data_IF_401065674338
#
_entry.id   IF_401065674338
#
_cell.length_a   1.000
_cell.length_b   1.000
_cell.length_c   1.000
_cell.angle_alpha   90.00
_cell.angle_beta   90.00
_cell.angle_gamma   90.00
#
_symmetry.space_group_name_H-M   'P 1'
#
loop_
_entity.id
_entity.type
_entity.pdbx_description
1 polymer ?
#
# COMPACT_ATOMS: atom_id res chain seq x y z
N UNK A 1 -19.31 17.27 -9.39
CA UNK A 1 -17.95 17.06 -9.27
C UNK A 1 -17.71 16.19 -8.29
N UNK A 2 -16.66 15.18 -7.33
CA UNK A 2 -16.63 14.35 -6.57
C UNK A 2 -16.85 15.23 -5.38
N UNK A 3 -15.82 16.25 -4.87
CA UNK A 3 -16.18 17.01 -2.98
C UNK A 3 -17.90 17.25 -3.00
N UNK A 4 -18.21 18.09 -4.40
CA UNK A 4 -20.04 18.64 -4.25
C UNK A 4 -20.64 17.27 -3.76
N UNK A 5 -20.17 16.28 -4.97
CA UNK A 5 -21.00 15.10 -4.42
C UNK A 5 -21.84 14.36 -3.26
N UNK A 6 -20.32 14.76 -2.25
CA UNK A 6 -20.45 14.38 -0.51
C UNK A 6 -21.10 15.57 0.05
N UNK A 7 -20.75 16.70 -0.72
CA UNK A 7 -21.54 17.87 0.10
C UNK A 7 -23.00 17.69 -0.06
N UNK A 8 -23.71 17.35 -1.34
CA UNK A 8 -24.91 17.12 -1.26
C UNK A 8 -25.82 16.05 -1.04
N UNK A 9 -24.96 14.60 -1.13
CA UNK A 9 -25.53 13.47 -0.49
C UNK A 9 -25.69 13.82 0.98
N UNK A 10 -24.46 14.69 1.55
CA UNK A 10 -23.70 14.63 3.21
C UNK A 10 -23.07 13.36 3.29
N UNK A 11 -22.20 13.55 4.34
CA UNK A 11 -21.39 12.47 4.78
C UNK A 11 -20.98 12.82 6.60
N UNK A 12 -21.01 11.39 7.35
CA UNK A 12 -21.08 10.94 8.53
C UNK A 12 -19.65 11.76 9.08
N UNK A 13 -18.53 11.48 8.59
CA UNK A 13 -17.56 11.64 8.96
C UNK A 13 -17.00 12.94 8.03
N UNK A 14 -16.25 13.82 9.00
CA UNK A 14 -15.33 15.00 7.77
C UNK A 14 -14.47 14.04 7.23
N UNK A 15 -14.29 14.57 6.13
CA UNK A 15 -13.10 14.22 5.05
C UNK A 15 -11.64 15.37 4.56
N UNK A 16 -11.05 14.58 4.71
CA UNK A 16 -9.81 15.12 4.15
C UNK A 16 -9.60 14.11 3.14
N UNK A 17 -8.84 14.52 1.56
CA UNK A 17 -8.39 14.01 0.40
C UNK A 17 -6.64 13.77 0.38
N UNK A 18 -6.25 13.10 -0.63
CA UNK A 18 -5.19 13.36 -1.01
C UNK A 18 -5.39 13.23 -2.48
N UNK A 19 -4.29 13.11 -3.41
CA UNK A 19 -4.41 13.58 -5.21
C UNK A 19 -3.97 11.86 -4.99
N UNK A 20 -3.55 10.79 -5.70
CA UNK A 20 -2.89 9.97 -6.02
C UNK A 20 -1.94 10.22 -7.06
N UNK A 21 -0.78 10.14 -6.81
CA UNK A 21 0.32 10.35 -7.53
C UNK A 21 -0.04 9.17 -9.18
N UNK A 22 0.01 8.05 -8.76
CA UNK A 22 -0.63 7.10 -9.56
C UNK A 22 -1.87 7.21 -10.58
N UNK A 23 -2.80 8.31 -10.28
CA UNK A 23 -3.38 9.38 -11.05
C UNK A 23 -2.93 10.09 -11.56
N UNK A 24 -2.24 10.79 -10.96
CA UNK A 24 -1.22 12.08 -11.90
C UNK A 24 -0.55 11.36 -13.60
N UNK A 25 -0.23 10.26 -13.17
CA UNK A 25 1.07 9.49 -13.80
C UNK A 25 -0.06 8.95 -15.17
N UNK A 26 -1.40 8.41 -14.63
CA UNK A 26 -2.24 8.19 -15.42
C UNK A 26 -3.03 9.03 -16.23
N UNK A 27 -3.18 9.85 -15.79
CA UNK A 27 -4.35 11.69 -16.32
C UNK A 27 -2.59 11.54 -17.71
N UNK A 28 -1.62 11.65 -17.54
CA UNK A 28 -0.37 12.31 -18.34
C UNK A 28 0.15 11.34 -19.13
N UNK A 29 0.40 10.20 -18.81
CA UNK A 29 1.09 8.90 -19.19
C UNK A 29 0.20 7.72 -19.33
N UNK A 30 -0.48 7.37 -18.83
CA UNK A 30 -1.60 5.73 -18.52
C UNK A 30 -0.45 5.13 -17.52
N UNK A 31 -0.73 3.71 -17.96
CA UNK A 31 0.10 2.66 -17.01
C UNK A 31 1.89 2.74 -17.76
N UNK A 32 2.00 3.47 -18.51
CA UNK A 32 3.48 3.76 -19.23
C UNK A 32 4.52 3.36 -18.15
N UNK A 33 5.07 2.61 -17.98
CA UNK A 33 6.52 2.40 -17.25
C UNK A 33 7.89 3.50 -17.33
N UNK A 34 8.05 3.57 -18.39
CA UNK A 34 9.34 4.69 -18.56
C UNK A 34 9.18 5.92 -18.30
N UNK A 35 10.44 6.34 -18.06
CA UNK A 35 10.45 7.65 -17.29
C UNK A 35 9.64 9.24 -18.36
N UNK A 36 9.15 9.35 -17.12
CA UNK A 36 8.26 10.48 -17.53
C UNK A 36 8.83 11.81 -18.84
N UNK A 37 8.13 12.53 -19.55
CA UNK A 37 9.19 13.56 -20.29
C UNK A 37 8.47 14.90 -19.57
N UNK A 38 8.94 15.72 -19.87
CA UNK A 38 9.23 17.19 -19.29
C UNK A 38 7.38 17.67 -19.94
N UNK A 39 7.13 17.34 -20.98
CA UNK A 39 5.64 17.67 -21.30
C UNK A 39 4.64 16.84 -20.07
N UNK A 40 4.95 15.75 -19.72
CA UNK A 40 4.18 14.70 -19.24
C UNK A 40 3.91 14.98 -17.28
N UNK A 41 5.21 15.57 -17.08
CA UNK A 41 5.59 16.19 -15.29
C UNK A 41 5.02 17.47 -15.47
N UNK A 42 4.99 18.30 -16.86
CA UNK A 42 4.04 19.54 -16.82
C UNK A 42 2.31 19.64 -16.41
N UNK A 43 1.99 18.43 -17.49
CA UNK A 43 0.40 17.84 -17.18
C UNK A 43 0.50 17.35 -15.93
N UNK A 44 1.34 16.85 -15.00
CA UNK A 44 1.07 16.26 -13.77
C UNK A 44 1.08 17.37 -12.82
N UNK A 45 2.38 18.29 -12.97
CA UNK A 45 2.03 19.55 -11.97
C UNK A 45 0.78 20.60 -12.05
N UNK A 46 0.31 20.42 -13.17
CA UNK A 46 -0.52 21.27 -13.44
C UNK A 46 -1.80 20.45 -12.67
N UNK A 47 -2.36 19.42 -12.74
CA UNK A 47 -3.28 18.45 -12.45
C UNK A 47 -3.00 18.76 -11.09
N UNK A 48 -1.93 18.55 -10.23
CA UNK A 48 -1.57 18.78 -8.75
C UNK A 48 -1.62 20.14 -8.43
N UNK A 49 -1.64 20.94 -8.98
CA UNK A 49 -2.33 22.26 -8.34
C UNK A 49 -3.38 22.70 -8.44
N UNK A 50 -4.28 21.99 -9.36
CA UNK A 50 -5.87 22.13 -10.00
C UNK A 50 -6.36 21.12 -8.47
N UNK A 51 -5.80 20.24 -8.06
CA UNK A 51 -6.37 19.64 -7.09
C UNK A 51 -5.71 19.93 -5.21
N UNK A 52 -4.91 21.08 -5.27
CA UNK A 52 -4.61 21.66 -4.21
C UNK A 52 -5.59 22.91 -3.90
N UNK A 53 -5.42 23.71 -5.27
CA UNK A 53 -6.74 24.42 -5.72
C UNK A 53 -7.93 24.19 -4.51
N UNK A 54 -8.50 22.91 -5.32
CA UNK A 54 -9.85 22.17 -4.94
C UNK A 54 -9.72 21.62 -3.52
N UNK A 55 -8.74 21.83 -2.69
CA UNK A 55 -8.45 21.35 -0.76
C UNK A 55 -8.20 20.09 -0.96
N UNK A 56 -7.22 19.46 -1.97
CA UNK A 56 -6.77 18.47 -1.35
C UNK A 56 -5.56 18.97 -0.51
N UNK A 57 -5.22 17.78 0.75
CA UNK A 57 -4.16 17.85 1.94
C UNK A 57 -2.91 17.54 1.37
N UNK A 58 -2.55 16.68 -0.14
CA UNK A 58 -1.44 16.99 -0.58
C UNK A 58 -1.07 15.60 -2.02
N UNK A 59 0.01 15.02 -1.61
CA UNK A 59 0.06 13.34 -2.80
C UNK A 59 0.05 12.76 -1.90
N UNK A 60 -0.45 11.23 -2.86
CA UNK A 60 -0.07 10.49 -1.79
C UNK A 60 0.41 9.39 -2.76
N UNK A 61 1.51 8.85 -3.12
CA UNK A 61 2.24 7.77 -3.72
C UNK A 61 2.09 6.25 -3.11
N UNK A 62 1.84 5.63 -3.85
CA UNK A 62 1.87 3.88 -3.85
C UNK A 62 3.35 3.42 -4.08
N UNK A 63 4.57 3.24 -4.12
CA UNK A 63 5.57 3.37 -4.33
C UNK A 63 5.90 1.69 -5.39
N UNK A 64 5.32 0.46 -4.44
CA UNK A 64 5.16 -0.61 -4.37
C UNK A 64 4.39 -1.15 -5.93
N UNK A 65 3.45 -0.12 -6.01
CA UNK A 65 2.44 -0.82 -7.22
C UNK A 65 2.44 0.39 -8.28
N UNK A 66 1.87 -0.14 -9.81
CA UNK A 66 1.68 0.27 -10.84
C UNK A 66 0.90 1.42 -10.81
N UNK A 67 0.62 2.20 -11.21
CA UNK A 67 2.02 3.07 -12.04
C UNK A 67 3.10 3.51 -10.98
N UNK A 68 2.75 3.52 -10.02
CA UNK A 68 3.81 4.46 -8.97
C UNK A 68 5.04 4.08 -9.04
N UNK A 69 5.31 2.69 -8.81
CA UNK A 69 6.38 2.01 -8.84
C UNK A 69 7.40 2.35 -9.78
N UNK A 70 6.89 3.66 -10.95
CA UNK A 70 7.64 3.67 -12.45
C UNK A 70 8.32 5.10 -12.16
N UNK A 71 7.45 5.87 -11.19
CA UNK A 71 8.17 7.35 -10.74
C UNK A 71 9.32 7.01 -10.16
N UNK A 72 10.64 7.84 -10.70
CA UNK A 72 11.62 8.40 -9.99
C UNK A 72 11.79 9.30 -9.00
N UNK A 73 12.60 9.38 -8.57
CA UNK A 73 12.65 10.16 -7.58
C UNK A 73 12.80 12.17 -8.24
N UNK A 74 13.03 12.26 -9.39
CA UNK A 74 12.72 13.37 -9.78
C UNK A 74 11.73 13.88 -10.06
N UNK A 75 10.72 13.03 -10.54
CA UNK A 75 9.31 13.17 -10.92
C UNK A 75 8.60 13.15 -9.64
N UNK A 76 8.75 12.52 -8.77
CA UNK A 76 8.28 12.65 -7.59
C UNK A 76 8.10 14.17 -6.55
N UNK A 77 9.24 14.54 -6.33
CA UNK A 77 9.92 15.82 -6.49
C UNK A 77 9.20 16.86 -7.42
N UNK A 78 9.56 17.01 -8.61
CA UNK A 78 8.67 18.00 -9.36
C UNK A 78 6.75 17.60 -9.23
N UNK A 79 6.47 16.98 -8.48
CA UNK A 79 4.94 16.88 -7.76
C UNK A 79 5.17 17.75 -6.48
N UNK A 80 6.00 17.00 -5.57
CA UNK A 80 6.09 17.62 -4.44
C UNK A 80 6.10 19.04 -4.25
N UNK A 81 7.05 19.70 -5.19
CA UNK A 81 7.22 20.87 -5.00
C UNK A 81 6.26 22.09 -5.58
N UNK A 82 4.96 21.71 -5.71
CA UNK A 82 3.86 22.28 -6.06
C UNK A 82 2.75 21.79 -4.64
N UNK A 83 3.03 20.63 -4.44
CA UNK A 83 2.02 20.52 -3.06
C UNK A 83 2.94 21.53 -1.72
N UNK A 84 4.28 21.73 -1.99
CA UNK A 84 4.52 22.89 -0.70
C UNK A 84 4.12 24.39 -0.97
N UNK A 85 3.94 24.49 -2.22
CA UNK A 85 2.98 26.43 -2.21
C UNK A 85 1.67 25.87 -1.52
N UNK A 86 1.24 24.75 -1.23
CA UNK A 86 -0.11 25.16 -0.68
C UNK A 86 0.04 24.31 1.18
N UNK A 87 1.36 24.71 1.62
CA UNK A 87 1.62 24.13 2.70
C UNK A 87 1.02 22.41 2.96
N UNK A 88 0.88 21.62 1.62
CA UNK A 88 0.42 20.36 2.11
C UNK A 88 1.60 18.74 2.24
N UNK A 89 1.21 18.24 2.26
CA UNK A 89 2.18 17.76 2.84
C UNK A 89 2.10 15.77 1.64
N UNK A 90 3.34 15.39 1.52
CA UNK A 90 3.93 13.70 1.14
C UNK A 90 3.34 12.82 1.49
N UNK A 91 2.43 12.08 1.43
CA UNK A 91 2.73 10.68 1.90
C UNK A 91 3.16 9.54 1.34
N UNK A 92 3.91 8.05 1.43
CA UNK A 92 3.83 7.71 0.62
C UNK A 92 3.96 5.86 1.50
N UNK A 93 2.73 5.50 0.91
CA UNK A 93 3.77 3.69 0.98
C UNK A 93 5.03 3.87 0.46
N UNK A 94 6.21 3.64 1.44
CA UNK A 94 7.40 2.75 0.52
C UNK A 94 7.32 1.98 -0.63
N UNK A 95 8.79 2.06 -1.40
CA UNK A 95 8.79 1.53 -2.43
C UNK A 95 9.36 0.24 -1.99
N UNK A 96 9.98 -0.20 -0.90
CA UNK A 96 10.02 -1.34 -0.13
C UNK A 96 9.47 -1.13 1.38
N UNK A 97 9.22 -2.30 2.09
CA UNK A 97 8.72 -2.31 3.39
C UNK A 97 8.94 -3.80 4.02
N UNK A 98 10.21 -4.27 3.11
CA UNK A 98 10.85 -5.41 2.85
C UNK A 98 12.34 -5.08 3.06
N UNK A 99 13.23 -5.95 2.23
CA UNK A 99 14.81 -5.96 1.74
C UNK A 99 15.08 -4.58 1.83
N UNK A 100 14.47 -3.86 1.32
CA UNK A 100 14.93 -2.43 0.41
C UNK A 100 14.46 -1.34 1.71
N UNK A 101 14.06 -1.83 2.46
CA UNK A 101 13.70 -1.02 3.43
C UNK A 101 14.23 0.47 4.14
N UNK A 102 15.36 -0.17 4.02
CA UNK A 102 16.27 1.63 4.34
C UNK A 102 16.42 2.34 3.51
N UNK A 103 16.36 1.41 2.18
CA UNK A 103 17.05 2.25 0.62
C UNK A 103 15.45 3.00 0.31
N UNK A 104 14.41 2.60 0.69
CA UNK A 104 12.55 3.12 0.71
C UNK A 104 12.66 4.59 1.51
N UNK A 105 13.64 4.30 2.72
CA UNK A 105 13.17 5.52 3.99
C UNK A 105 14.37 6.52 3.46
N UNK A 106 15.50 6.18 2.48
CA UNK A 106 16.36 7.60 2.30
C UNK A 106 15.74 7.87 0.55
N UNK A 107 15.16 6.80 0.02
CA UNK A 107 14.05 7.80 -0.97
C UNK A 107 12.96 8.94 -0.34
N UNK A 108 12.16 8.27 0.47
CA UNK A 108 11.05 9.59 1.02
C UNK A 108 11.99 10.58 1.70
N UNK A 109 13.10 10.25 2.16
CA UNK A 109 13.49 11.86 3.06
C UNK A 109 14.14 12.52 2.00
N UNK A 110 14.63 11.93 1.08
CA UNK A 110 15.38 12.72 -0.09
C UNK A 110 14.68 13.05 -0.99
N UNK A 111 12.95 13.37 -1.28
CA UNK A 111 12.17 13.65 -1.60
C UNK A 111 11.49 14.99 -0.44
N UNK A 112 11.32 14.56 0.59
CA UNK A 112 10.63 15.50 1.73
C UNK A 112 12.05 16.51 1.99
N UNK A 113 13.25 16.63 1.74
CA UNK A 113 14.17 17.05 1.42
C UNK A 113 14.14 17.87 0.54
N UNK A 114 14.23 17.61 -0.75
CA UNK A 114 14.28 18.68 -1.73
C UNK A 114 13.19 19.35 -2.24
N UNK A 115 12.20 19.05 -1.82
CA UNK A 115 10.76 19.71 -2.28
C UNK A 115 10.49 20.54 -0.71
N UNK A 116 10.91 20.25 -0.16
CA UNK A 116 10.66 21.52 1.58
C UNK A 116 9.46 20.79 2.08
N UNK A 117 9.00 19.59 1.83
CA UNK A 117 7.38 19.26 2.27
C UNK A 117 7.69 18.20 3.65
N UNK A 118 6.46 17.84 4.39
CA UNK A 118 6.32 17.52 5.23
C UNK A 118 6.13 15.73 4.97
N UNK A 119 6.74 14.53 5.48
CA UNK A 119 6.59 13.36 4.84
C UNK A 119 5.66 12.45 5.95
N UNK A 120 4.88 11.74 5.09
CA UNK A 120 3.88 10.92 5.54
C UNK A 120 4.59 9.31 5.26
N UNK A 121 4.94 8.72 6.45
CA UNK A 121 5.17 7.11 5.69
C UNK A 121 3.77 6.59 6.30
N UNK A 122 3.08 6.09 5.15
CA UNK A 122 2.01 5.30 5.29
C UNK A 122 2.30 3.68 6.18
N UNK A 123 1.25 3.48 6.56
CA UNK A 123 1.26 1.89 7.38
C UNK A 123 2.50 1.46 7.68
N UNK A 124 3.52 2.24 8.61
CA UNK A 124 4.60 1.91 8.65
C UNK A 124 5.27 0.41 8.94
N UNK A 125 5.61 -0.66 8.54
CA UNK A 125 5.91 -2.02 9.04
C UNK A 125 7.35 -2.56 8.53
N UNK A 126 7.85 -3.73 8.89
CA UNK A 126 8.81 -4.45 8.31
C UNK A 126 8.29 -5.42 7.85
N UNK A 127 8.33 -6.08 6.37
CA UNK A 127 7.07 -7.30 6.27
C UNK A 127 8.64 -8.27 6.01
N UNK A 128 7.69 -9.48 6.26
CA UNK A 128 8.27 -10.69 6.02
C UNK A 128 8.77 -11.09 6.97
N UNK A 129 9.51 -12.31 7.49
CA UNK A 129 10.10 -12.52 8.54
C UNK A 129 11.36 -12.36 8.65
N UNK A 130 12.12 -12.09 7.70
CA UNK A 130 13.42 -11.97 7.13
C UNK A 130 13.68 -10.71 7.39
N UNK A 131 13.05 -9.94 7.97
CA UNK A 131 12.45 -8.40 8.16
C UNK A 131 12.50 -7.54 9.33
N UNK A 132 11.86 -8.94 10.45
CA UNK A 132 11.21 -8.00 11.29
C UNK A 132 12.02 -7.51 12.88
N UNK A 133 13.54 -7.78 12.44
CA UNK A 133 14.40 -7.45 13.06
C UNK A 133 14.67 -6.22 12.47
N UNK A 134 14.41 -5.58 11.52
CA UNK A 134 14.68 -4.13 11.22
C UNK A 134 14.13 -3.09 11.80
N UNK A 135 12.94 -3.69 12.32
CA UNK A 135 12.02 -2.82 13.15
C UNK A 135 12.63 -1.33 13.82
N UNK A 136 13.76 -1.86 14.63
CA UNK A 136 14.46 -0.81 15.59
C UNK A 136 15.16 0.19 14.98
N UNK A 137 15.96 -0.30 13.90
CA UNK A 137 16.92 0.79 13.25
C UNK A 137 15.95 1.46 12.31
N UNK A 138 14.45 0.90 11.96
CA UNK A 138 13.93 1.84 11.04
C UNK A 138 13.45 2.90 11.83
N UNK A 139 12.99 2.84 13.16
CA UNK A 139 12.57 3.97 14.33
C UNK A 139 14.02 4.58 14.69
N UNK A 140 15.34 4.22 14.46
CA UNK A 140 16.47 4.86 14.81
C UNK A 140 16.72 5.67 13.42
N UNK A 141 16.62 5.13 12.05
CA UNK A 141 16.22 6.07 11.18
C UNK A 141 15.41 7.25 10.73
N UNK A 142 14.47 7.03 11.47
CA UNK A 142 13.25 8.32 11.40
C UNK A 142 13.41 9.27 12.32
N UNK A 143 14.34 8.79 13.73
CA UNK A 143 14.24 9.81 14.55
C UNK A 143 15.44 10.74 14.26
N UNK A 144 16.35 9.63 13.69
CA UNK A 144 17.26 10.79 13.30
C UNK A 144 16.85 11.77 12.15
N UNK A 145 16.25 11.06 11.16
CA UNK A 145 16.01 12.58 10.22
C UNK A 145 14.98 13.66 10.82
N UNK A 146 14.03 12.99 11.70
CA UNK A 146 13.40 14.22 12.73
C UNK A 146 14.24 15.06 13.65
N UNK A 147 15.70 14.45 14.13
CA UNK A 147 16.56 15.36 14.97
C UNK A 147 17.08 16.24 13.53
N UNK A 148 17.36 15.46 12.36
CA UNK A 148 18.32 16.60 11.50
C UNK A 148 17.26 17.70 11.02
N UNK A 149 15.97 17.52 11.44
CA UNK A 149 15.01 18.91 10.76
C UNK A 149 13.95 18.45 10.27
N UNK A 150 13.86 17.42 9.35
CA UNK A 150 12.53 16.96 8.40
C UNK A 150 12.02 16.56 8.97
N UNK A 151 10.42 17.42 8.94
CA UNK A 151 9.05 16.80 9.55
C UNK A 151 9.01 15.29 8.77
N UNK A 152 9.16 14.04 9.54
CA UNK A 152 8.83 13.07 9.65
C UNK A 152 7.51 12.37 10.34
N UNK A 153 6.71 11.72 9.63
CA UNK A 153 5.69 11.35 10.70
C UNK A 153 5.42 9.96 10.02
N UNK A 154 4.47 8.94 10.45
CA UNK A 154 4.10 8.15 10.49
C UNK A 154 2.65 7.59 10.54
N UNK A 155 2.20 6.15 10.11
CA UNK A 155 1.20 5.98 10.41
C UNK A 155 0.76 4.58 10.58
N UNK A 156 0.00 3.55 11.39
CA UNK A 156 -0.03 2.12 11.40
C UNK A 156 -1.31 1.37 11.67
N UNK A 157 -2.06 0.70 11.31
CA UNK A 157 -2.92 -0.42 11.87
C UNK A 157 -2.44 -1.30 12.79
N UNK A 158 -3.34 -1.46 14.13
CA UNK A 158 -2.54 -2.51 15.02
C UNK A 158 -2.39 -4.01 14.73
N UNK A 159 -2.42 -4.65 13.26
CA UNK A 159 -2.50 -6.12 12.90
C UNK A 159 -1.39 -6.90 12.53
N UNK A 160 -0.88 -7.93 12.88
CA UNK A 160 0.18 -8.59 12.73
C UNK A 160 0.12 -9.06 10.80
N UNK A 161 -1.18 -8.61 10.33
CA UNK A 161 -1.62 -8.73 8.78
C UNK A 161 -2.15 -7.70 7.95
N UNK A 162 -1.10 -7.62 6.58
CA UNK A 162 -1.72 -6.66 6.15
C UNK A 162 -2.66 -7.04 4.96
N UNK A 163 -3.42 -6.33 3.88
CA UNK A 163 -4.48 -6.03 3.37
C UNK A 163 -3.99 -5.78 1.76
N UNK A 164 -4.42 -6.22 0.54
CA UNK A 164 -3.77 -5.57 -0.87
C UNK A 164 -4.99 -6.39 -1.98
N UNK A 165 -4.31 -6.31 -2.94
CA UNK A 165 -5.13 -7.02 -4.25
C UNK A 165 -4.01 -8.86 -4.77
N UNK A 166 -4.84 -9.36 -4.54
CA UNK A 166 -3.76 -10.87 -5.22
C UNK A 166 -2.68 -10.47 -5.97
N UNK A 167 -2.75 -9.68 -6.75
CA UNK A 167 -2.08 -9.32 -8.03
C UNK A 167 -0.40 -8.85 -7.46
N UNK A 168 -0.43 -8.54 -6.52
CA UNK A 168 1.08 -8.13 -5.59
C UNK A 168 1.80 -9.32 -5.44
N UNK A 169 1.43 -10.54 -5.49
CA UNK A 169 2.76 -11.53 -5.93
C UNK A 169 2.95 -11.59 -6.90
N UNK A 170 2.95 -10.80 -8.39
CA UNK A 170 2.83 -10.86 -9.42
C UNK A 170 3.70 -9.79 -9.54
N UNK A 171 5.22 -9.53 -10.72
CA UNK A 171 5.89 -8.86 -10.71
C UNK A 171 5.31 -7.18 -11.58
N UNK A 172 5.80 -5.96 -11.21
CA UNK A 172 5.00 -4.98 -11.19
C UNK A 172 4.81 -4.78 -12.86
N UNK A 173 5.87 -4.81 -13.34
CA UNK A 173 5.99 -5.31 -14.87
C UNK A 173 4.94 -5.46 -15.20
N UNK A 174 4.13 -7.37 -14.92
CA UNK A 174 3.49 -7.67 -16.10
C UNK A 174 2.25 -6.64 -15.95
N UNK A 175 1.58 -5.82 -15.18
CA UNK A 175 0.47 -4.70 -15.63
C UNK A 175 0.79 -3.77 -16.23
N UNK A 176 2.49 -3.78 -16.86
CA UNK A 176 2.37 -2.49 -17.86
C UNK A 176 1.50 -2.31 -18.95
N UNK A 177 1.53 -0.55 -19.01
CA UNK A 177 0.85 -0.93 -20.34
C UNK A 177 -0.77 -1.32 -19.99
N UNK A 178 -1.37 -1.79 -18.65
CA UNK A 178 -2.74 -2.49 -18.76
C UNK A 178 -3.30 -3.84 -19.10
N UNK A 179 -1.43 -4.31 -19.46
CA UNK A 179 -1.98 -5.65 -20.08
C UNK A 179 -1.41 -7.09 -19.16
N UNK A 180 -2.05 -7.49 -18.08
CA UNK A 180 -1.87 -7.98 -17.07
C UNK A 180 -2.83 -9.28 -17.51
N UNK A 181 -4.00 -9.36 -18.21
CA UNK A 181 -4.77 -10.78 -18.55
C UNK A 181 -4.11 -10.96 -20.02
N UNK A 182 -3.55 -10.35 -20.76
CA UNK A 182 -2.92 -10.79 -22.00
C UNK A 182 -1.71 -11.38 -21.60
N UNK A 183 -1.13 -10.67 -21.11
CA UNK A 183 0.32 -11.22 -20.54
C UNK A 183 0.15 -12.83 -19.84
N UNK A 184 -0.67 -12.99 -19.01
CA UNK A 184 -1.16 -14.09 -18.28
C UNK A 184 -1.67 -15.42 -19.05
N UNK A 185 -2.40 -15.05 -20.40
CA UNK A 185 -2.83 -15.89 -21.23
C UNK A 185 -1.55 -16.10 -22.30
N UNK A 186 -0.50 -15.33 -22.47
CA UNK A 186 0.45 -15.44 -23.53
C UNK A 186 1.14 -16.47 -22.44
N UNK A 187 1.68 -18.02 -23.25
CA UNK A 187 2.36 -18.63 -22.45
C UNK A 187 4.13 -18.23 -22.43
N UNK A 188 4.41 -17.21 -23.15
CA UNK A 188 6.20 -16.83 -23.41
C UNK A 188 6.19 -15.88 -21.79
N UNK A 189 4.54 -15.11 -21.81
CA UNK A 189 4.85 -14.11 -20.80
C UNK A 189 4.89 -14.92 -19.37
N UNK A 190 3.40 -15.31 -19.59
CA UNK A 190 3.56 -16.54 -18.22
C UNK A 190 4.72 -17.10 -17.70
N UNK A 191 5.67 -17.93 -18.55
CA UNK A 191 7.02 -18.29 -18.34
C UNK A 191 7.54 -17.28 -17.96
N UNK A 192 7.89 -16.12 -18.40
CA UNK A 192 8.60 -15.07 -18.39
C UNK A 192 8.36 -14.42 -16.56
N UNK A 193 7.17 -14.59 -16.12
CA UNK A 193 6.84 -13.67 -15.49
C UNK A 193 6.79 -15.26 -14.08
N UNK A 194 6.14 -16.39 -14.21
CA UNK A 194 7.41 -17.53 -13.40
C UNK A 194 8.56 -17.40 -13.33
N UNK A 195 9.30 -16.96 -13.67
CA UNK A 195 11.15 -17.34 -13.59
C UNK A 195 10.73 -15.76 -12.62
N UNK A 196 10.47 -14.91 -12.66
CA UNK A 196 10.58 -13.68 -12.24
C UNK A 196 10.07 -13.72 -10.47
N UNK A 197 8.70 -14.23 -10.22
CA UNK A 197 8.50 -14.63 -9.10
C UNK A 197 9.00 -16.03 -8.23
N UNK A 198 9.49 -16.81 -8.90
CA UNK A 198 10.86 -17.86 -8.32
C UNK A 198 11.85 -17.12 -8.11
N UNK A 199 12.07 -16.33 -8.86
CA UNK A 199 13.84 -15.79 -8.46
C UNK A 199 13.27 -14.31 -8.70
N UNK A 200 12.83 -13.86 -7.71
CA UNK A 200 12.63 -12.58 -7.49
C UNK A 200 14.33 -11.47 -7.36
N UNK A 201 14.83 -10.42 -8.07
CA UNK A 201 15.65 -9.69 -8.54
C UNK A 201 16.23 -8.69 -6.91
N UNK A 202 14.88 -9.08 -6.12
CA UNK A 202 14.92 -8.01 -5.27
C UNK A 202 14.52 -6.37 -5.25
N UNK A 203 13.69 -6.27 -6.40
CA UNK A 203 13.47 -4.76 -6.73
C UNK A 203 12.26 -4.29 -6.51
N UNK A 204 11.08 -5.42 -6.24
CA UNK A 204 9.94 -5.34 -6.06
C UNK A 204 9.51 -6.23 -4.81
N UNK A 205 7.91 -6.19 -4.35
CA UNK A 205 8.13 -6.69 -3.31
C UNK A 205 7.39 -8.22 -3.23
N UNK A 206 8.24 -9.25 -3.33
CA UNK A 206 7.37 -10.52 -3.77
C UNK A 206 6.79 -11.23 -3.22
N UNK A 207 5.78 -10.93 -2.50
CA UNK A 207 4.84 -11.39 -1.42
C UNK A 207 4.87 -12.51 -1.19
N UNK A 208 4.39 -13.37 -2.12
CA UNK A 208 4.96 -15.24 -1.65
C UNK A 208 6.16 -15.72 -1.24
N UNK A 209 7.13 -14.63 -1.90
CA UNK A 209 8.62 -15.07 -1.70
C UNK A 209 8.85 -14.88 0.11
N UNK A 210 7.89 -13.46 0.03
CA UNK A 210 8.75 -13.34 1.70
C UNK A 210 7.50 -14.05 2.93
N UNK A 211 5.94 -14.26 2.46
CA UNK A 211 5.35 -14.50 3.44
C UNK A 211 4.87 -16.30 3.19
N UNK A 212 5.91 -16.97 2.48
CA UNK A 212 4.89 -18.27 1.88
C UNK A 212 3.88 -18.33 1.48
N UNK A 213 3.05 -19.62 0.56
CA UNK A 213 1.77 -20.11 0.10
C UNK A 213 0.99 -19.40 1.82
N UNK A 214 1.24 -19.86 2.47
CA UNK A 214 0.06 -19.77 3.94
C UNK A 214 0.06 -18.89 4.70
N UNK A 215 0.85 -17.73 3.89
CA UNK A 215 0.70 -16.29 4.31
C UNK A 215 -0.41 -15.77 3.20
N UNK A 216 -0.71 -15.85 1.99
CA UNK A 216 -1.38 -15.68 1.37
C UNK A 216 -3.07 -15.78 1.76
N UNK A 217 -3.89 -14.76 1.98
CA UNK A 217 -5.16 -15.48 1.93
C UNK A 217 -6.17 -14.68 0.59
N UNK A 218 -6.32 -15.07 -0.37
CA UNK A 218 -7.48 -14.58 -1.28
C UNK A 218 -8.81 -14.45 -0.32
N UNK A 219 -9.86 -13.11 -0.32
CA UNK A 219 -10.85 -12.72 0.17
C UNK A 219 -11.99 -12.39 -0.46
N UNK A 220 -11.74 -11.54 -1.51
CA UNK A 220 -12.27 -10.24 -2.40
C UNK A 220 -13.08 -11.31 -4.01
N UNK A 221 -13.35 -13.01 -3.80
CA UNK A 221 -14.03 -13.40 -4.83
C UNK A 221 -15.08 -13.11 -5.33
N UNK A 222 -15.67 -12.46 -6.54
CA UNK A 222 -16.95 -12.13 -6.53
C UNK A 222 -17.39 -13.34 -8.04
N UNK A 223 -17.05 -14.53 -8.77
CA UNK A 223 -17.31 -15.11 -9.24
C UNK A 223 -17.58 -15.99 -8.38
N UNK A 224 -18.86 -16.84 -8.76
CA UNK A 224 -19.91 -17.99 -8.18
C UNK A 224 -18.32 -19.11 -8.18
N UNK A 225 -18.01 -19.84 -8.67
CA UNK A 225 -17.24 -21.02 -9.19
C UNK A 225 -16.11 -20.56 -8.44
N UNK A 226 -15.44 -19.18 -8.15
CA UNK A 226 -14.59 -19.34 -7.12
C UNK A 226 -14.96 -18.73 -5.61
N UNK A 227 -15.93 -18.43 -5.07
CA UNK A 227 -16.59 -18.63 -3.92
C UNK A 227 -16.43 -19.29 -2.91
N UNK A 228 -16.17 -20.88 -2.89
CA UNK A 228 -15.32 -21.83 -2.38
C UNK A 228 -13.84 -21.52 -1.90
N UNK A 229 -13.36 -20.29 -2.10
CA UNK A 229 -12.12 -20.40 -2.07
C UNK A 229 -11.88 -18.90 -1.09
N UNK A 230 -12.86 -18.37 -0.63
CA UNK A 230 -13.18 -17.39 0.01
C UNK A 230 -12.78 -17.47 1.34
N UNK A 231 -11.44 -16.74 2.30
CA UNK A 231 -10.72 -17.04 3.51
C UNK A 231 -9.94 -18.39 3.54
N UNK A 232 -9.70 -18.93 2.35
CA UNK A 232 -8.49 -19.93 2.17
C UNK A 232 -7.07 -19.55 2.21
N UNK A 233 -6.27 -20.00 2.43
CA UNK A 233 -4.97 -19.86 2.20
C UNK A 233 -4.45 -20.49 0.38
N UNK A 234 -3.25 -20.01 0.05
CA UNK A 234 -3.37 -20.09 -1.25
C UNK A 234 -2.73 -21.87 -1.23
N UNK A 235 -2.18 -22.19 -0.28
CA UNK A 235 -1.78 -23.54 -0.48
C UNK A 235 -3.30 -24.04 -0.32
N UNK A 236 -3.99 -24.16 0.27
CA UNK A 236 -5.59 -24.79 0.90
C UNK A 236 -6.04 -24.90 -0.90
N UNK A 237 -5.91 -23.41 -1.43
CA UNK A 237 -6.77 -23.69 -2.66
C UNK A 237 -5.86 -24.62 -3.97
N UNK A 238 -4.85 -23.84 -3.95
CA UNK A 238 -3.71 -24.71 -4.94
C UNK A 238 -3.87 -26.33 -5.02
N UNK A 239 -3.68 -26.83 -3.57
CA UNK A 239 -4.10 -27.80 -2.81
C UNK A 239 -5.54 -28.98 -3.96
N UNK A 240 -6.44 -27.83 -3.33
CA UNK A 240 -8.20 -28.21 -4.16
C UNK A 240 -8.01 -28.38 -5.37
N UNK A 241 -6.75 -27.52 -6.33
CA UNK A 241 -6.88 -27.63 -7.87
C UNK A 241 -6.22 -28.36 -8.29
N UNK A 242 -5.45 -29.23 -7.52
CA UNK A 242 -4.33 -29.79 -7.64
C UNK A 242 -3.11 -29.17 -8.96
N UNK A 243 -2.82 -27.94 -8.70
CA UNK A 243 -1.97 -26.77 -9.19
C UNK A 243 -0.82 -26.07 -7.92
N UNK A 244 0.27 -26.30 -8.80
CA UNK A 244 1.49 -24.99 -8.34
C UNK A 244 0.60 -23.94 -7.85
N UNK A 245 1.36 -22.84 -6.65
CA UNK A 245 0.30 -21.63 -6.24
C UNK A 245 0.25 -20.55 -7.48
N UNK A 246 1.78 -20.90 -8.27
CA UNK A 246 1.73 -19.67 -9.47
C UNK A 246 0.34 -19.48 -10.38
N UNK A 247 0.58 -20.99 -10.80
CA UNK A 247 -0.87 -21.38 -11.81
C UNK A 247 -2.41 -21.10 -11.25
N UNK A 248 -2.20 -21.46 -10.04
CA UNK A 248 -3.67 -21.08 -9.36
C UNK A 248 -3.69 -19.89 -8.74
N UNK A 249 -3.16 -18.67 -8.88
CA UNK A 249 -2.90 -17.15 -8.77
C UNK A 249 -2.94 -16.70 -10.35
N UNK A 250 -2.88 -17.13 -11.11
CA UNK A 250 -2.70 -16.54 -12.83
C UNK A 250 -4.04 -17.05 -13.22
N UNK A 251 -4.59 -18.39 -12.80
CA UNK A 251 -5.81 -18.74 -13.49
C UNK A 251 -6.94 -18.12 -12.36
N UNK A 252 -7.05 -17.62 -11.13
CA UNK A 252 -7.91 -16.78 -9.96
C UNK A 252 -7.94 -15.83 -11.23
N UNK A 253 -6.61 -15.12 -11.25
CA UNK A 253 -6.75 -13.77 -11.93
C UNK A 253 -7.55 -13.75 -13.30
N UNK A 254 -7.23 -14.34 -13.72
CA UNK A 254 -7.94 -14.41 -15.04
C UNK A 254 -9.32 -14.70 -15.40
N UNK A 255 -10.23 -15.73 -14.09
CA UNK A 255 -11.63 -16.29 -14.01
C UNK A 255 -12.32 -15.04 -13.73
N UNK A 256 -11.46 -14.24 -12.54
CA UNK A 256 -12.56 -12.93 -11.53
C UNK A 256 -12.13 -11.55 -12.75
N UNK A 257 -11.28 -11.34 -13.28
CA UNK A 257 -10.70 -10.36 -14.37
C UNK A 257 -10.69 -9.21 -13.25
N UNK A 258 -10.98 -8.74 -12.11
CA UNK A 258 -10.91 -7.88 -10.96
C UNK A 258 -9.84 -8.20 -9.89
N UNK A 259 -9.08 -6.82 -9.34
CA UNK A 259 -8.84 -6.95 -8.18
C UNK A 259 -9.20 -7.75 -7.17
N UNK A 260 -8.47 -9.28 -6.47
CA UNK A 260 -8.98 -9.96 -5.57
C UNK A 260 -8.13 -9.64 -4.50
N UNK A 261 -9.14 -8.78 -3.23
CA UNK A 261 -8.96 -8.68 -2.11
C UNK A 261 -8.20 -9.47 -1.96
N UNK A 262 -6.96 -9.53 -0.61
CA UNK A 262 -6.29 -10.98 -0.33
C UNK A 262 -5.60 -10.39 1.03
N UNK A 263 -5.67 -10.89 2.34
CA UNK A 263 -4.47 -10.80 3.15
C UNK A 263 -3.14 -11.33 3.40
N UNK A 264 -2.41 -10.68 3.42
CA UNK A 264 -1.03 -10.89 4.18
C UNK A 264 -0.59 -11.18 5.33
N UNK A 265 -0.25 -12.43 5.96
CA UNK A 265 0.52 -12.16 7.28
C UNK A 265 1.77 -12.17 7.17
N UNK A 266 2.36 -11.23 6.99
CA UNK A 266 3.57 -10.41 6.63
C UNK A 266 4.61 -10.01 8.04
N UNK A 267 3.84 -9.38 9.03
CA UNK A 267 4.01 -8.57 10.16
C UNK A 267 4.08 -9.41 11.59
N UNK A 268 5.15 -9.23 12.42
CA UNK A 268 5.21 -9.47 14.27
C UNK A 268 4.39 -8.45 14.88
N UNK A 269 3.67 -8.72 16.06
CA UNK A 269 3.09 -8.27 16.99
C UNK A 269 4.21 -7.13 17.92
N UNK A 270 5.27 -8.08 18.29
CA UNK A 270 6.28 -7.07 18.90
C UNK A 270 6.64 -5.81 17.75
N UNK A 271 6.59 -5.96 16.38
CA UNK A 271 7.02 -4.33 15.82
C UNK A 271 5.55 -4.08 16.15
N UNK A 272 4.67 -4.44 16.09
CA UNK A 272 3.46 -3.30 16.60
C UNK A 272 3.87 -2.70 18.25
N UNK A 273 4.57 -3.20 18.56
CA UNK A 273 4.78 -2.59 20.19
C UNK A 273 5.24 -1.80 20.04
N UNK A 274 6.68 -2.08 19.60
CA UNK A 274 7.65 -0.65 19.26
C UNK A 274 7.92 -0.03 18.23
N UNK A 275 6.23 0.39 17.51
CA UNK A 275 6.02 1.05 16.85
C UNK A 275 5.00 2.29 17.58
N UNK A 276 3.92 1.95 18.28
CA UNK A 276 3.00 2.24 19.43
C UNK A 276 3.56 3.05 19.94
N UNK A 277 4.97 2.73 20.39
CA UNK A 277 5.59 3.46 21.63
C UNK A 277 6.30 4.94 21.14
N UNK A 278 5.61 4.89 19.50
CA UNK A 278 6.56 6.02 18.81
C UNK A 278 6.14 7.51 19.15
N UNK A 279 5.63 8.31 19.40
CA UNK A 279 5.21 9.74 19.44
C UNK A 279 4.87 10.47 17.98
N UNK A 280 5.69 10.07 16.91
CA UNK A 280 5.10 10.47 15.79
C UNK A 280 4.35 9.61 14.87
N UNK A 281 4.06 8.55 15.40
CA UNK A 281 3.13 7.04 14.96
C UNK A 281 1.87 7.42 15.34
N UNK A 282 0.89 7.80 14.17
CA UNK A 282 -0.77 7.80 13.91
C UNK A 282 -1.07 6.29 13.75
N UNK A 283 -2.31 6.34 14.37
CA UNK A 283 -3.57 5.24 14.30
C UNK A 283 -4.25 5.65 12.99
N UNK A 284 -3.98 4.60 12.04
CA UNK A 284 -5.01 4.66 10.38
C UNK A 284 -5.60 3.46 10.49
N UNK A 285 -6.60 3.22 9.86
CA UNK A 285 -7.31 1.56 9.88
C UNK A 285 -6.83 1.41 8.42
N UNK A 286 -6.24 1.78 7.72
CA UNK A 286 -5.84 0.80 6.28
C UNK A 286 -6.85 0.70 5.41
N UNK A 287 -7.92 0.96 6.04
CA UNK A 287 -9.41 0.12 5.03
C UNK A 287 -10.36 0.98 4.73
N UNK A 288 -11.31 0.51 3.43
CA UNK A 288 -11.79 1.15 2.89
C UNK A 288 -13.66 1.18 4.17
N UNK A 289 -14.11 2.43 4.26
CA UNK A 289 -15.44 2.16 4.88
C UNK A 289 -16.31 1.56 4.26
N UNK A 290 -16.56 0.08 5.02
CA UNK A 290 -17.43 -0.87 4.51
C UNK A 290 -18.28 -0.26 5.31
N UNK A 291 -19.64 -0.86 5.11
CA UNK A 291 -21.18 -0.51 5.79
C UNK A 291 -21.35 -2.29 5.69
N UNK A 292 -20.98 -3.05 7.15
CA UNK A 292 -21.41 -4.03 7.26
C UNK A 292 -22.37 -4.78 6.59
N UNK A 293 -23.91 -4.27 6.35
CA UNK A 293 -24.47 -4.72 5.64
C UNK A 293 -24.97 -4.51 4.51
N UNK A 294 -23.85 -3.85 3.81
CA UNK A 294 -23.54 -4.08 2.46
C UNK A 294 -22.39 -5.07 1.71
N UNK A 295 -21.57 -4.95 2.84
CA UNK A 295 -20.32 -5.54 2.89
C UNK A 295 -20.54 -7.41 2.96
N UNK A 296 -21.26 -7.85 3.98
CA UNK A 296 -21.55 -8.75 3.75
C UNK A 296 -21.77 -10.15 2.35
N UNK A 297 -22.57 -9.65 1.94
CA UNK A 297 -22.33 -10.49 0.52
C UNK A 297 -21.15 -10.65 -0.34
N UNK A 298 -19.99 -9.60 -0.09
CA UNK A 298 -18.45 -9.68 -0.98
C UNK A 298 -17.60 -10.11 -0.14
N UNK A 299 -18.01 -11.08 1.06
CA UNK A 299 -17.17 -11.93 1.81
C UNK A 299 -16.39 -11.34 3.06
N UNK A 300 -15.96 -11.58 3.56
CA UNK A 300 -14.99 -10.98 4.84
C UNK A 300 -14.08 -9.93 4.51
N UNK A 301 -13.39 -9.46 5.50
CA UNK A 301 -12.98 -7.77 4.85
C UNK A 301 -11.56 -8.02 5.91
N UNK A 302 -10.51 -7.16 5.92
CA UNK A 302 -9.52 -7.54 6.96
C UNK A 302 -10.34 -6.48 8.17
N UNK A 303 -9.84 -7.18 9.65
CA UNK A 303 -10.72 -6.68 11.06
C UNK A 303 -10.46 -5.35 11.19
N UNK A 304 -8.99 -4.82 10.35
CA UNK A 304 -8.78 -3.43 10.72
C UNK A 304 -9.60 -2.43 10.48
N UNK A 305 -10.76 -2.70 9.23
CA UNK A 305 -11.65 -1.98 8.97
C UNK A 305 -12.76 -1.48 10.12
N UNK A 306 -13.03 -2.10 11.36
CA UNK A 306 -13.81 -2.43 11.97
C UNK A 306 -13.73 -2.26 13.80
N UNK A 307 -12.10 -2.69 13.77
CA UNK A 307 -11.55 -3.09 15.00
C UNK A 307 -10.30 -1.97 15.24
N UNK A 308 -9.78 -1.57 14.44
CA UNK A 308 -8.27 -0.41 14.53
C UNK A 308 -8.42 0.05 15.72
N UNK A 309 -9.06 1.13 16.49
CA UNK A 309 -9.24 2.05 17.39
C UNK A 309 -9.33 1.03 18.91
N UNK A 310 -10.48 0.22 18.79
CA UNK A 310 -11.04 -0.42 20.06
C UNK A 310 -9.63 -1.22 20.28
N UNK A 311 -9.47 -1.74 18.88
CA UNK A 311 -8.10 -2.55 19.21
C UNK A 311 -6.96 -2.24 20.38
N UNK A 312 -6.81 -1.10 19.91
CA UNK A 312 -5.33 -0.10 20.53
C UNK A 312 -5.88 0.46 21.71
N UNK A 313 -7.32 0.43 22.20
CA UNK A 313 -7.43 0.98 23.65
C UNK A 313 -7.97 -0.54 24.50
N UNK A 314 -7.98 -1.38 24.09
CA UNK A 314 -8.28 -2.53 24.80
C UNK A 314 -7.44 -3.34 24.80
N UNK A 315 -6.66 -3.42 23.65
CA UNK A 315 -5.73 -4.86 23.80
C UNK A 315 -4.18 -4.47 23.94
N UNK A 316 -3.94 -3.44 23.30
CA UNK A 316 -2.63 -2.43 23.86
C UNK A 316 -2.63 -1.74 24.93
N UNK A 317 -3.47 -1.07 25.19
CA UNK A 317 -3.69 -0.01 26.39
C UNK A 317 -3.99 -0.94 27.42
N UNK A 318 -5.23 -1.16 27.61
CA UNK A 318 -5.59 -2.15 28.91
C UNK A 318 -5.57 -3.40 29.48
N UNK A 319 -5.17 -3.93 28.60
CA UNK A 319 -4.41 -5.54 28.57
C UNK A 319 -2.97 -5.89 28.47
N UNK A 320 -2.47 -5.39 27.66
CA UNK A 320 -0.86 -5.23 27.55
C UNK A 320 -0.04 -4.19 27.50
N UNK A 321 -0.29 -2.64 28.28
CA UNK A 321 0.02 -1.28 28.73
C UNK A 321 1.15 -1.56 28.05
N UNK A 322 0.93 -1.36 26.41
CA UNK A 322 2.19 -0.79 25.51
C UNK A 322 2.22 0.43 25.56
N UNK A 323 1.57 1.15 25.89
CA UNK A 323 1.27 2.43 26.04
C UNK A 323 0.47 3.06 26.84
N UNK A 324 0.23 4.04 27.38
CA UNK A 324 -1.01 5.18 28.41
C UNK A 324 -2.15 4.87 27.59
N UNK A 325 -2.91 5.17 28.27
CA UNK A 325 -4.56 5.39 27.70
C UNK A 325 -4.18 7.43 26.70
N UNK A 326 -4.12 8.26 27.62
CA UNK A 326 -3.29 9.35 27.06
C UNK A 326 -2.59 9.59 26.06
N UNK A 327 -1.42 8.86 25.91
CA UNK A 327 -0.77 8.60 24.52
C UNK A 327 -1.66 8.23 23.42
N UNK A 328 -2.09 7.17 23.61
CA UNK A 328 -3.27 6.62 22.83
C UNK A 328 -4.37 7.81 22.40
N UNK A 329 -4.74 8.45 22.65
CA UNK A 329 -5.89 9.53 22.36
C UNK A 329 -5.53 10.74 21.89
#
# INVERSE_FOLDING_TARGET
>A
YWLEAFEEAGVSPNIGSYLGGGTLRRCAMDMDMNPSSVKQRATMRRVMAEAMEDGAFGVSYALIYPPDCYADVDEIVDVCEVVGRYDGTYITHLRSEAGEIFSALDEAFEIGVRAAVPVEIYHLKAAGRDNWDKMPRVIERIDAARTGGLDVTADMYPYAASGTGLTSVLPPWAMASGRLYENLQDPAQRARIRKAVLKPDGRWEAMVSQHGEDGVMPIGFKRPQNQQYVGLKLSEISRMRGQDWFDTVCDLVLSERQSISTIYFAMTEDNLRLQLQQPWIKISTDAGGYDPGWGRPFGPVHPRGYGTYPRVLGRFVREQRVITLEDAV
#
